data_IF_643860790190
#
_entry.id   IF_643860790190
#
_cell.length_a   1.000
_cell.length_b   1.000
_cell.length_c   1.000
_cell.angle_alpha   90.00
_cell.angle_beta   90.00
_cell.angle_gamma   90.00
#
_symmetry.space_group_name_H-M   'P 1'
#
loop_
_entity.id
_entity.type
_entity.pdbx_description
1 polymer ?
#
# COMPACT_ATOMS: atom_id res chain seq x y z
N UNK A 1 -27.88 3.03 -63.01
CA UNK A 1 -26.18 3.35 -62.51
C UNK A 1 -26.00 3.77 -61.33
N UNK A 2 -27.13 4.09 -60.14
CA UNK A 2 -26.96 3.95 -58.41
C UNK A 2 -26.26 2.78 -58.36
N UNK A 3 -27.14 1.35 -58.21
CA UNK A 3 -26.68 0.32 -57.62
C UNK A 3 -25.31 -0.15 -58.07
N UNK A 4 -24.50 0.09 -59.02
CA UNK A 4 -23.29 -0.15 -59.60
C UNK A 4 -22.22 0.58 -58.45
N UNK A 5 -22.46 1.47 -58.08
CA UNK A 5 -21.48 2.40 -56.80
C UNK A 5 -21.67 2.19 -55.37
N UNK A 6 -22.82 1.52 -55.40
CA UNK A 6 -22.93 1.57 -53.72
C UNK A 6 -22.30 0.00 -53.59
N UNK A 7 -21.54 0.03 -52.38
CA UNK A 7 -20.26 -1.52 -52.48
C UNK A 7 -21.41 -2.32 -51.09
N UNK A 8 -22.88 -3.00 -51.61
CA UNK A 8 -23.30 -3.74 -50.43
C UNK A 8 -22.86 -4.91 -49.77
N UNK A 9 -21.56 -5.30 -50.34
CA UNK A 9 -21.55 -6.01 -49.52
C UNK A 9 -20.31 -5.61 -48.24
N UNK A 10 -19.87 -4.04 -48.38
CA UNK A 10 -19.29 -3.96 -47.57
C UNK A 10 -19.38 -3.52 -46.23
N UNK A 11 -20.49 -3.51 -45.85
CA UNK A 11 -20.93 -3.42 -44.22
C UNK A 11 -20.87 -4.90 -43.49
N UNK A 12 -21.01 -6.30 -44.49
CA UNK A 12 -21.31 -7.23 -44.09
C UNK A 12 -19.86 -8.03 -43.71
N UNK A 13 -18.63 -7.74 -44.82
CA UNK A 13 -17.59 -7.60 -44.37
C UNK A 13 -16.49 -7.43 -43.65
N UNK A 14 -17.03 -5.82 -43.33
CA UNK A 14 -16.42 -5.38 -42.06
C UNK A 14 -17.08 -5.87 -40.72
N UNK A 15 -18.55 -6.34 -40.71
CA UNK A 15 -18.79 -6.82 -39.76
C UNK A 15 -18.23 -8.07 -39.24
N UNK A 16 -17.70 -9.31 -40.14
CA UNK A 16 -17.02 -10.30 -40.08
C UNK A 16 -15.72 -9.66 -39.84
N UNK A 17 -14.86 -8.89 -40.34
CA UNK A 17 -13.53 -8.66 -39.57
C UNK A 17 -13.26 -8.47 -38.70
N UNK A 18 -14.38 -7.00 -37.95
CA UNK A 18 -14.35 -7.18 -36.81
C UNK A 18 -14.92 -8.18 -35.22
N UNK A 19 -16.00 -8.83 -35.93
CA UNK A 19 -15.62 -10.11 -35.33
C UNK A 19 -14.77 -10.80 -34.59
N UNK A 20 -14.45 -11.39 -36.26
CA UNK A 20 -12.80 -11.95 -35.96
C UNK A 20 -11.45 -11.47 -35.36
N UNK A 21 -11.78 -10.18 -35.08
CA UNK A 21 -10.74 -9.38 -34.18
C UNK A 21 -11.83 -9.42 -32.81
N UNK A 22 -12.54 -9.27 -32.71
CA UNK A 22 -13.16 -9.52 -31.16
C UNK A 22 -12.75 -10.87 -30.50
N UNK A 23 -12.98 -11.76 -31.46
CA UNK A 23 -12.87 -13.20 -31.24
C UNK A 23 -11.20 -13.40 -30.46
N UNK A 24 -10.48 -12.50 -31.43
CA UNK A 24 -8.93 -12.44 -31.44
C UNK A 24 -8.47 -11.97 -30.04
N UNK A 25 -9.03 -10.74 -29.19
CA UNK A 25 -9.17 -10.22 -28.03
C UNK A 25 -9.19 -10.73 -26.86
N UNK A 26 -10.49 -11.32 -27.47
CA UNK A 26 -11.23 -12.26 -26.17
C UNK A 26 -10.39 -13.54 -25.58
N UNK A 27 -9.58 -13.94 -26.32
CA UNK A 27 -8.30 -15.05 -26.35
C UNK A 27 -7.21 -14.70 -25.74
N UNK A 28 -7.05 -13.03 -25.56
CA UNK A 28 -6.10 -12.29 -24.72
C UNK A 28 -6.65 -11.55 -23.62
N UNK A 29 -7.90 -12.48 -23.50
CA UNK A 29 -8.33 -11.64 -22.05
C UNK A 29 -9.06 -10.16 -22.33
N UNK A 30 -9.87 -9.44 -23.34
CA UNK A 30 -10.00 -8.53 -23.36
C UNK A 30 -11.20 -8.46 -23.96
N UNK A 31 -12.57 -8.19 -23.47
CA UNK A 31 -14.08 -8.52 -23.53
C UNK A 31 -14.26 -7.35 -24.19
N UNK A 32 -14.52 -7.31 -25.73
CA UNK A 32 -15.23 -6.35 -25.84
C UNK A 32 -16.75 -6.38 -26.50
N UNK A 33 -17.74 -5.36 -25.56
CA UNK A 33 -18.92 -5.59 -25.73
C UNK A 33 -19.65 -4.95 -26.72
N UNK A 34 -19.16 -3.91 -27.46
CA UNK A 34 -19.35 -3.30 -28.67
C UNK A 34 -18.70 -3.55 -29.60
N UNK A 35 -18.50 -4.19 -31.11
CA UNK A 35 -18.33 -4.50 -32.39
C UNK A 35 -17.28 -2.89 -32.64
N UNK A 36 -18.02 -2.12 -33.06
CA UNK A 36 -17.26 -0.41 -33.20
C UNK A 36 -15.99 -0.37 -32.19
N UNK A 37 -15.93 -0.63 -31.00
CA UNK A 37 -14.58 -0.69 -29.83
C UNK A 37 -13.28 -1.22 -30.19
N UNK A 38 -13.57 -2.36 -31.18
CA UNK A 38 -11.93 -2.59 -32.02
C UNK A 38 -11.63 -1.27 -32.99
N UNK A 39 -11.82 -0.90 -33.23
CA UNK A 39 -11.35 0.35 -33.98
C UNK A 39 -11.39 1.60 -33.56
N UNK A 40 -12.22 2.14 -32.42
CA UNK A 40 -11.94 3.00 -31.60
C UNK A 40 -10.92 3.02 -31.08
N UNK A 41 -10.76 1.71 -30.57
CA UNK A 41 -9.61 1.22 -29.67
C UNK A 41 -7.98 1.63 -30.43
N UNK A 42 -8.33 1.22 -31.69
CA UNK A 42 -7.02 1.22 -33.06
C UNK A 42 -6.46 2.73 -33.02
N UNK A 43 -7.63 3.16 -32.87
CA UNK A 43 -7.40 5.26 -32.94
C UNK A 43 -7.17 5.69 -31.84
N UNK A 44 -6.63 4.78 -30.32
CA UNK A 44 -6.80 5.54 -29.36
C UNK A 44 -5.29 6.92 -29.11
N UNK A 45 -5.15 7.90 -29.04
CA UNK A 45 -4.02 8.71 -28.85
C UNK A 45 -3.45 8.48 -27.21
N UNK A 46 -4.75 8.43 -26.65
CA UNK A 46 -4.52 8.58 -24.77
C UNK A 46 -5.11 7.29 -24.15
N UNK A 47 -4.16 6.89 -23.26
CA UNK A 47 -4.96 5.86 -22.59
C UNK A 47 -4.76 6.29 -20.70
N UNK A 48 -6.33 6.57 -20.25
CA UNK A 48 -6.04 6.85 -18.97
C UNK A 48 -6.42 5.54 -18.11
N UNK A 49 -5.22 5.24 -16.98
CA UNK A 49 -5.78 4.03 -16.57
C UNK A 49 -5.68 4.79 -14.83
N UNK A 50 -6.53 3.67 -13.59
CA UNK A 50 -6.71 4.03 -12.72
C UNK A 50 -5.35 2.75 -12.06
N UNK A 51 -4.31 3.49 -10.85
CA UNK A 51 -3.72 2.91 -10.65
C UNK A 51 -3.67 1.36 -9.55
N UNK A 52 -4.27 1.69 -8.96
CA UNK A 52 -4.69 0.39 -7.82
C UNK A 52 -5.51 -0.60 -8.33
N UNK A 53 -4.95 -2.12 -8.53
CA UNK A 53 -5.23 -2.60 -9.20
C UNK A 53 -5.55 -3.52 -10.71
N UNK A 54 -4.93 -2.18 -11.36
CA UNK A 54 -4.90 -2.28 -12.76
C UNK A 54 -3.49 -2.03 -13.29
N UNK A 55 -2.85 -1.00 -12.64
CA UNK A 55 -1.20 -0.93 -12.86
C UNK A 55 -0.62 -1.41 -12.19
N UNK A 56 -1.58 -1.60 -10.39
CA UNK A 56 -0.74 -2.68 -9.18
C UNK A 56 -1.25 -3.90 -9.51
N UNK A 57 -0.82 -4.26 -8.28
CA UNK A 57 -1.49 -5.91 -8.07
C UNK A 57 -2.29 -5.72 -6.88
N UNK A 58 -2.39 -4.69 -6.49
CA UNK A 58 -3.79 -4.63 -5.86
C UNK A 58 -3.03 -5.35 -4.05
N UNK A 59 -1.91 -5.93 -3.99
CA UNK A 59 -1.39 -6.74 -2.97
C UNK A 59 -0.40 -6.09 -1.95
N UNK A 60 -1.03 -4.89 -0.83
CA UNK A 60 0.20 -4.57 -0.27
C UNK A 60 1.13 -5.21 0.37
N UNK A 61 2.62 -4.89 -0.05
CA UNK A 61 3.33 -5.31 0.43
C UNK A 61 4.53 -4.83 1.59
N UNK A 62 5.17 -5.67 2.35
CA UNK A 62 6.36 -4.80 3.22
C UNK A 62 7.89 -5.21 2.46
N UNK A 63 8.57 -4.16 2.01
CA UNK A 63 9.48 -3.80 1.33
C UNK A 63 10.64 -3.82 2.28
N UNK A 64 10.18 -2.84 2.69
CA UNK A 64 11.39 -2.03 3.58
C UNK A 64 11.01 -2.52 5.29
N UNK A 65 12.38 -2.17 6.20
CA UNK A 65 11.75 -2.21 7.16
C UNK A 65 13.08 -1.39 8.34
N UNK A 66 12.68 -0.74 9.28
CA UNK A 66 13.88 0.49 10.01
C UNK A 66 13.88 0.18 11.40
N UNK A 67 15.01 0.10 12.35
CA UNK A 67 15.32 0.07 13.68
C UNK A 67 16.42 0.54 13.78
N UNK A 68 15.83 1.60 15.32
CA UNK A 68 16.88 2.25 15.68
C UNK A 68 18.40 0.95 16.30
N UNK A 69 19.18 1.57 16.40
CA UNK A 69 20.23 0.69 17.40
C UNK A 69 20.06 0.60 18.54
N UNK A 70 19.76 -0.70 19.17
CA UNK A 70 19.23 -1.49 20.30
C UNK A 70 17.67 -1.58 20.43
N UNK A 71 17.13 -1.23 18.75
CA UNK A 71 15.71 -2.13 18.67
C UNK A 71 15.63 -3.66 18.50
N UNK A 72 14.98 -4.28 19.50
CA UNK A 72 14.51 -5.54 18.63
C UNK A 72 14.03 -6.07 17.71
N UNK A 73 14.39 -6.57 16.55
CA UNK A 73 13.53 -7.01 15.38
C UNK A 73 12.54 -7.72 16.19
N UNK A 74 12.20 -8.47 17.06
CA UNK A 74 10.91 -9.53 17.47
C UNK A 74 9.88 -8.65 18.14
N UNK A 75 10.16 -7.35 18.28
CA UNK A 75 9.36 -6.58 19.02
C UNK A 75 8.52 -5.47 17.56
N UNK A 76 9.76 -5.54 16.84
CA UNK A 76 9.22 -5.39 15.49
C UNK A 76 7.39 -6.15 14.86
N UNK A 77 8.23 -7.22 15.04
CA UNK A 77 7.34 -8.20 14.26
C UNK A 77 6.23 -8.66 15.22
N UNK A 78 6.77 -8.37 16.46
CA UNK A 78 5.38 -8.83 17.44
C UNK A 78 4.18 -7.62 17.68
N UNK A 79 4.98 -6.32 17.46
CA UNK A 79 3.79 -5.28 17.11
C UNK A 79 2.88 -5.08 15.97
N UNK A 80 4.07 -5.40 14.93
CA UNK A 80 3.09 -5.55 13.51
C UNK A 80 1.82 -6.43 13.07
N UNK A 81 2.66 -7.81 14.08
CA UNK A 81 1.23 -8.51 13.78
C UNK A 81 0.36 -8.58 14.93
N UNK A 82 0.56 -8.42 16.36
CA UNK A 82 -0.29 -8.03 17.28
C UNK A 82 -1.14 -7.25 17.15
N UNK A 83 -0.97 -6.11 16.75
CA UNK A 83 -1.51 -4.48 16.45
C UNK A 83 -2.15 -4.59 15.22
N UNK A 84 -3.08 -5.86 15.03
CA UNK A 84 -3.52 -5.98 13.93
C UNK A 84 -5.03 -6.84 14.11
N UNK A 85 -6.15 -6.77 12.55
CA UNK A 85 -7.10 -7.07 12.88
C UNK A 85 -7.20 -8.41 11.95
N UNK A 86 -6.64 -8.64 11.10
CA UNK A 86 -6.42 -9.64 9.58
C UNK A 86 -6.37 -10.98 10.15
N UNK A 87 -6.90 -11.77 9.97
CA UNK A 87 -7.53 -12.84 10.21
C UNK A 87 -7.34 -13.73 8.79
N UNK A 88 -6.86 -15.47 9.38
CA UNK A 88 -7.06 -16.63 8.62
C UNK A 88 -8.39 -16.88 8.26
N UNK A 89 -9.05 -17.03 6.93
CA UNK A 89 -9.98 -17.62 6.71
C UNK A 89 -9.83 -17.99 5.22
N UNK A 90 -9.92 -19.58 5.76
CA UNK A 90 -10.26 -20.44 4.11
C UNK A 90 -7.99 -20.63 3.93
N UNK A 91 -7.59 -19.98 5.36
CA UNK A 91 -5.79 -20.48 4.78
C UNK A 91 -5.09 -19.63 4.61
N UNK A 92 -6.16 -18.44 4.12
CA UNK A 92 -5.29 -16.98 3.41
C UNK A 92 -5.78 -15.96 4.41
N UNK A 93 -4.69 -14.82 4.66
CA UNK A 93 -4.77 -13.31 5.54
C UNK A 93 -6.15 -12.75 4.82
N UNK A 94 -7.19 -12.38 5.63
CA UNK A 94 -7.91 -11.58 5.77
C UNK A 94 -8.56 -10.41 6.55
N UNK A 95 -8.37 -9.22 5.72
CA UNK A 95 -8.49 -7.86 6.30
C UNK A 95 -8.36 -6.94 5.69
N UNK A 96 -8.15 -5.68 5.69
CA UNK A 96 -7.40 -4.43 5.36
C UNK A 96 -6.37 -4.74 4.21
N UNK A 97 -5.63 -4.35 3.36
CA UNK A 97 -4.40 -4.89 2.76
C UNK A 97 -3.23 -4.59 3.41
N UNK A 98 -3.60 -3.49 4.22
CA UNK A 98 -2.05 -3.03 4.94
C UNK A 98 -1.82 -3.97 6.14
N UNK A 99 -3.13 -4.61 6.79
CA UNK A 99 -3.14 -5.39 8.00
C UNK A 99 -2.71 -7.04 7.31
N UNK A 100 -2.59 -7.27 6.31
CA UNK A 100 -2.84 -8.66 5.79
C UNK A 100 -1.02 -8.51 5.39
N UNK A 101 -0.57 -7.49 4.88
CA UNK A 101 0.61 -7.59 4.55
C UNK A 101 1.54 -7.96 5.78
N UNK A 102 1.52 -6.86 6.79
CA UNK A 102 1.79 -6.67 7.91
C UNK A 102 2.20 -8.35 8.70
N UNK A 103 1.04 -8.95 8.06
CA UNK A 103 0.76 -10.37 8.90
C UNK A 103 1.31 -11.29 7.87
N UNK A 104 0.98 -11.29 6.80
CA UNK A 104 1.58 -11.91 5.76
C UNK A 104 3.79 -12.25 5.71
N UNK A 105 4.22 -10.73 5.94
CA UNK A 105 5.52 -10.42 6.59
C UNK A 105 5.81 -11.22 7.63
N UNK A 106 5.27 -11.20 8.86
CA UNK A 106 5.73 -11.38 9.86
C UNK A 106 5.68 -13.30 9.80
N UNK A 107 5.18 -13.75 9.49
CA UNK A 107 4.69 -15.14 9.08
C UNK A 107 6.20 -15.50 8.00
N UNK A 108 6.01 -14.76 6.96
CA UNK A 108 7.29 -15.18 6.20
C UNK A 108 9.20 -14.84 7.05
N UNK A 109 9.04 -13.58 7.63
CA UNK A 109 10.20 -13.52 8.66
C UNK A 109 10.40 -14.85 9.75
N UNK A 110 9.16 -15.73 9.87
CA UNK A 110 9.64 -16.98 10.51
C UNK A 110 8.45 -16.75 11.87
N UNK A 111 8.06 -15.37 12.12
CA UNK A 111 7.12 -15.23 13.58
C UNK A 111 6.03 -16.57 13.67
N UNK A 112 6.31 -17.21 15.03
CA UNK A 112 5.26 -18.24 14.90
C UNK A 112 4.06 -17.70 15.38
N UNK A 113 2.79 -17.14 13.84
CA UNK A 113 2.08 -16.67 14.20
C UNK A 113 0.74 -17.55 15.11
N UNK A 114 0.99 -18.74 15.37
CA UNK A 114 -0.23 -19.08 16.18
C UNK A 114 0.72 -19.11 17.52
N UNK A 115 1.51 -19.44 18.10
CA UNK A 115 1.87 -19.35 19.19
C UNK A 115 2.15 -17.79 20.17
N UNK A 116 2.38 -17.05 18.99
CA UNK A 116 2.43 -15.66 19.66
C UNK A 116 0.90 -15.44 19.97
N UNK A 117 0.37 -15.61 19.29
CA UNK A 117 -1.43 -14.82 19.44
C UNK A 117 -1.75 -15.97 20.98
N UNK A 118 -1.54 -17.25 21.06
CA UNK A 118 -1.80 -17.75 22.46
C UNK A 118 -0.57 -17.57 23.74
N UNK A 119 -0.06 -16.70 23.51
CA UNK A 119 1.27 -16.39 24.43
C UNK A 119 1.01 -14.81 24.89
N UNK A 120 0.50 -14.35 23.89
CA UNK A 120 -0.15 -12.59 23.72
C UNK A 120 -1.68 -12.35 24.02
N UNK A 121 -2.53 -13.28 24.75
CA UNK A 121 -3.92 -12.64 24.45
C UNK A 121 -3.94 -11.81 24.55
N UNK A 122 -4.89 -10.85 23.68
CA UNK A 122 -5.13 -9.11 23.26
C UNK A 122 -6.28 -9.36 24.28
N UNK A 123 -5.66 -8.26 25.44
CA UNK A 123 -6.74 -7.99 26.52
C UNK A 123 -7.53 -6.90 26.81
N UNK A 124 -7.22 -5.29 25.92
CA UNK A 124 -8.37 -4.69 25.42
C UNK A 124 -7.52 -3.80 23.66
N UNK A 125 -8.59 -3.03 23.12
CA UNK A 125 -7.97 -2.47 22.31
C UNK A 125 -8.20 -1.21 22.12
N UNK A 126 -7.66 0.19 21.37
CA UNK A 126 -7.99 1.33 21.13
C UNK A 126 -7.82 1.25 19.48
N UNK A 127 -9.22 0.73 18.70
CA UNK A 127 -9.37 0.19 17.41
C UNK A 127 -8.72 1.71 16.55
N UNK A 128 -8.29 1.73 15.19
CA UNK A 128 -8.09 2.54 14.49
C UNK A 128 -9.27 3.72 13.83
N UNK A 129 -8.52 4.77 14.19
CA UNK A 129 -9.18 6.23 14.30
C UNK A 129 -9.07 6.66 12.87
N UNK A 130 -9.42 7.00 12.23
CA UNK A 130 -9.34 8.60 11.22
C UNK A 130 -8.31 9.34 11.63
N UNK A 131 -9.55 10.39 12.61
CA UNK A 131 -8.57 11.78 13.41
C UNK A 131 -7.26 11.59 13.75
N UNK A 132 -6.94 10.40 14.63
CA UNK A 132 -5.44 9.67 15.22
C UNK A 132 -4.76 9.11 14.14
N UNK A 133 -5.05 8.42 13.56
CA UNK A 133 -4.44 7.52 12.89
C UNK A 133 -3.49 6.54 13.15
N UNK A 134 -3.72 6.67 14.14
CA UNK A 134 -3.12 5.12 14.57
C UNK A 134 -4.03 4.22 15.27
N UNK A 135 -3.97 2.66 15.94
CA UNK A 135 -3.99 1.73 16.79
C UNK A 135 -3.66 1.36 17.62
N UNK A 136 -3.96 0.89 18.61
CA UNK A 136 -3.21 0.04 19.74
C UNK A 136 -4.12 -1.32 20.17
N UNK A 137 -2.84 -2.25 20.32
CA UNK A 137 -3.85 -3.76 21.16
C UNK A 137 -2.77 -3.50 22.53
N UNK A 138 -3.71 -4.27 23.27
CA UNK A 138 -2.47 -4.59 24.71
C UNK A 138 -3.03 -5.89 24.56
N UNK A 139 -1.64 -6.35 25.10
CA UNK A 139 -1.22 -7.87 25.23
C UNK A 139 -1.05 -8.40 26.31
N UNK A 140 -1.57 -9.72 27.41
CA UNK A 140 -1.22 -10.17 28.24
C UNK A 140 -0.06 -11.09 28.44
N UNK A 141 1.16 -10.84 28.27
CA UNK A 141 2.49 -11.41 28.26
C UNK A 141 3.20 -12.07 29.20
N UNK A 142 2.75 -13.03 29.83
CA UNK A 142 3.20 -13.84 31.32
C UNK A 142 2.85 -12.89 32.15
N UNK A 143 3.79 -12.36 33.27
CA UNK A 143 3.64 -11.67 34.09
C UNK A 143 2.97 -9.61 34.28
N UNK A 144 3.39 -9.50 32.79
CA UNK A 144 3.53 -8.05 31.79
C UNK A 144 2.33 -8.01 30.91
N UNK A 145 1.99 -6.56 31.30
CA UNK A 145 1.00 -6.15 30.33
C UNK A 145 1.82 -5.29 29.24
N UNK A 146 1.54 -5.46 27.80
CA UNK A 146 2.28 -4.96 26.92
C UNK A 146 1.05 -4.22 25.75
N UNK A 147 1.24 -2.88 25.73
CA UNK A 147 0.27 -2.82 24.92
C UNK A 147 1.41 -1.70 23.42
N UNK A 148 1.08 -2.40 22.17
CA UNK A 148 1.59 -1.96 20.57
C UNK A 148 0.77 -1.33 19.98
N UNK A 149 1.88 -0.17 19.66
CA UNK A 149 0.77 1.11 19.06
C UNK A 149 1.53 1.04 17.24
N UNK A 150 0.48 1.13 16.00
CA UNK A 150 0.82 1.51 14.65
C UNK A 150 -0.22 2.29 14.37
N UNK A 151 0.62 3.40 13.64
CA UNK A 151 0.31 4.23 12.86
C UNK A 151 1.15 5.30 12.36
N UNK A 152 0.49 6.04 11.66
CA UNK A 152 1.23 7.21 10.82
C UNK A 152 2.69 7.65 11.69
N UNK A 153 3.46 8.26 10.96
CA UNK A 153 4.80 8.38 11.76
C UNK A 153 4.94 9.64 13.09
N UNK A 154 4.13 10.52 12.47
CA UNK A 154 4.17 11.49 13.35
C UNK A 154 3.00 11.39 14.84
N UNK A 155 1.82 10.46 14.05
CA UNK A 155 1.46 10.64 15.06
C UNK A 155 2.03 9.72 16.19
N UNK A 156 2.21 8.43 15.92
CA UNK A 156 3.19 7.82 17.04
C UNK A 156 4.02 8.49 17.71
N UNK A 157 4.92 9.18 16.96
CA UNK A 157 6.03 9.83 17.12
C UNK A 157 5.58 11.06 18.59
N UNK A 158 4.33 11.48 18.16
CA UNK A 158 4.03 12.36 19.60
C UNK A 158 3.95 11.50 20.87
N UNK A 159 3.43 10.52 20.97
CA UNK A 159 3.40 9.78 22.22
C UNK A 159 4.79 8.86 22.89
N UNK A 160 5.85 8.61 22.06
CA UNK A 160 6.90 8.47 22.02
C UNK A 160 8.00 9.50 23.49
N UNK A 161 8.34 8.78 24.25
CA UNK A 161 9.48 9.21 24.93
C UNK A 161 10.66 8.46 25.16
N UNK A 162 10.51 7.27 24.80
CA UNK A 162 11.79 6.04 24.83
C UNK A 162 12.10 5.68 23.15
N UNK A 163 13.16 4.87 23.44
CA UNK A 163 13.87 4.42 22.33
C UNK A 163 14.85 3.81 22.84
N UNK A 164 15.10 2.29 22.29
CA UNK A 164 15.76 1.09 22.63
C UNK A 164 15.13 -0.18 22.56
N UNK A 165 15.19 -1.13 23.33
CA UNK A 165 15.08 -2.39 24.14
C UNK A 165 15.00 -2.37 25.34
N UNK A 166 14.86 -3.75 25.97
CA UNK A 166 14.58 -3.50 27.62
C UNK A 166 15.77 -3.29 28.41
N UNK A 167 17.04 -3.79 27.88
CA UNK A 167 17.73 -3.58 27.98
C UNK A 167 18.87 -2.09 27.53
N UNK A 168 18.36 -1.24 26.68
CA UNK A 168 19.23 -0.54 25.89
C UNK A 168 18.30 0.77 25.90
N UNK A 169 17.27 0.51 26.81
CA UNK A 169 16.09 1.63 26.80
C UNK A 169 16.73 3.23 27.46
N UNK A 170 16.62 4.32 26.56
CA UNK A 170 16.69 5.67 26.65
C UNK A 170 15.74 6.77 26.52
N UNK A 171 15.79 8.04 26.91
CA UNK A 171 15.57 8.99 26.62
C UNK A 171 15.47 8.82 25.08
N UNK A 172 14.32 9.45 24.35
CA UNK A 172 14.39 10.30 22.87
C UNK A 172 14.86 11.51 23.18
N UNK A 173 16.03 11.56 22.15
CA UNK A 173 16.18 12.53 22.39
C UNK A 173 16.09 13.64 20.44
N UNK A 174 15.97 14.59 20.37
CA UNK A 174 15.83 15.26 19.21
C UNK A 174 16.82 15.48 18.45
N UNK A 175 17.76 14.41 17.93
CA UNK A 175 18.55 13.74 16.91
C UNK A 175 17.86 12.33 16.83
N UNK A 176 17.38 11.70 17.60
CA UNK A 176 16.54 9.97 17.18
C UNK A 176 15.41 10.95 16.42
N UNK A 177 14.27 12.25 16.61
CA UNK A 177 13.09 12.32 15.83
C UNK A 177 13.84 12.96 14.71
N UNK A 178 14.73 13.14 13.98
CA UNK A 178 15.34 13.81 12.39
C UNK A 178 15.87 12.85 12.01
N UNK A 179 16.65 11.59 13.12
CA UNK A 179 16.94 10.66 12.01
C UNK A 179 15.55 9.43 11.47
N UNK A 180 14.40 9.47 12.26
CA UNK A 180 13.30 8.97 11.78
C UNK A 180 12.66 9.87 10.99
N UNK A 181 12.30 10.73 11.13
CA UNK A 181 12.09 11.69 9.90
C UNK A 181 12.65 11.33 8.32
N UNK A 182 14.34 11.45 8.91
CA UNK A 182 14.85 11.57 7.27
C UNK A 182 14.74 10.00 6.88
N UNK A 183 14.37 8.97 7.66
CA UNK A 183 13.81 7.53 7.04
C UNK A 183 12.72 7.48 6.68
N UNK A 184 11.50 7.85 7.46
CA UNK A 184 10.31 8.12 6.95
C UNK A 184 10.54 9.16 5.47
N UNK A 185 10.95 9.56 5.15
CA UNK A 185 10.81 10.35 4.16
C UNK A 185 11.60 9.93 3.00
N UNK A 186 13.11 9.22 3.70
CA UNK A 186 13.35 8.40 2.57
C UNK A 186 13.03 6.98 2.02
N UNK A 187 11.99 6.50 2.50
CA UNK A 187 11.35 5.76 2.48
C UNK A 187 9.96 5.89 1.13
N UNK A 188 9.56 7.28 1.86
CA UNK A 188 8.44 7.49 1.09
C UNK A 188 8.47 8.38 -0.43
N UNK A 189 9.79 8.77 -0.39
CA UNK A 189 10.69 8.97 -1.82
C UNK A 189 10.77 7.39 -2.53
N UNK A 190 10.41 6.71 -2.22
CA UNK A 190 10.32 5.07 -3.09
C UNK A 190 9.29 4.69 -3.05
N UNK A 191 8.00 5.62 -2.90
CA UNK A 191 6.53 5.05 -3.16
C UNK A 191 6.24 4.64 -1.28
N UNK A 192 6.86 4.06 -0.46
CA UNK A 192 6.38 3.30 0.47
C UNK A 192 5.45 4.05 1.29
N UNK A 193 4.73 3.23 1.75
CA UNK A 193 3.55 4.12 2.71
C UNK A 193 4.00 3.36 4.10
N UNK A 194 4.58 4.11 5.23
CA UNK A 194 5.53 4.26 5.97
C UNK A 194 4.48 4.14 7.24
N UNK A 195 4.72 3.08 8.11
CA UNK A 195 4.00 3.05 9.85
C UNK A 195 5.16 2.85 10.40
N UNK A 196 4.89 3.69 11.76
CA UNK A 196 5.39 3.89 12.55
C UNK A 196 5.18 2.70 13.69
N UNK A 197 5.80 1.59 14.83
CA UNK A 197 5.25 0.66 15.17
C UNK A 197 6.20 1.04 16.44
N UNK A 198 5.24 1.34 17.79
CA UNK A 198 5.73 1.76 19.18
C UNK A 198 5.26 0.47 19.88
N UNK A 199 6.11 0.49 21.35
CA UNK A 199 5.56 -0.06 22.67
C UNK A 199 5.40 0.13 24.08
N UNK A 200 4.91 0.01 24.64
CA UNK A 200 4.60 0.03 26.46
C UNK A 200 4.22 -0.64 27.36
N UNK A 201 5.44 -1.22 28.06
CA UNK A 201 4.75 -2.06 29.44
C UNK A 201 3.77 -1.25 30.51
N UNK A 202 2.92 -1.83 30.52
CA UNK A 202 2.34 -1.09 31.54
C UNK A 202 1.82 -1.88 32.77
N UNK A 203 1.78 -1.48 34.33
CA UNK A 203 1.83 -1.43 35.48
C UNK A 203 0.04 -2.26 35.91
N UNK A 204 -0.79 -2.01 34.94
CA UNK A 204 -2.06 -2.05 35.45
C UNK A 204 -3.25 -2.19 34.00
N UNK A 205 -4.52 -3.09 34.22
CA UNK A 205 -5.59 -3.27 32.88
C UNK A 205 -5.73 -2.21 32.70
N UNK A 206 -5.91 -1.96 31.55
CA UNK A 206 -6.73 -1.05 30.48
C UNK A 206 -7.91 -1.22 30.10
N UNK A 207 -8.52 -0.32 29.75
CA UNK A 207 -9.97 -0.58 29.33
C UNK A 207 -10.21 -0.74 27.91
N UNK A 208 -10.81 -1.21 26.76
CA UNK A 208 -11.14 -0.77 25.80
C UNK A 208 -11.46 0.90 25.69
N UNK A 209 -10.63 1.15 24.55
CA UNK A 209 -10.31 2.64 24.14
C UNK A 209 -9.73 3.58 24.74
N UNK A 210 -9.16 3.34 25.66
CA UNK A 210 -8.55 4.29 26.84
C UNK A 210 -7.23 4.50 25.96
N UNK A 211 -7.01 5.61 25.55
CA UNK A 211 -6.09 6.36 24.68
C UNK A 211 -4.86 6.72 25.15
N UNK A 212 -4.84 6.86 26.79
CA UNK A 212 -3.83 7.39 27.44
C UNK A 212 -2.91 5.70 27.36
N UNK A 213 -3.33 5.02 26.83
CA UNK A 213 -2.33 3.88 26.79
C UNK A 213 -1.12 4.15 25.71
N UNK A 214 -1.83 5.30 24.47
CA UNK A 214 -0.67 6.18 23.71
C UNK A 214 0.46 6.53 23.94
N UNK A 215 0.69 7.06 25.26
CA UNK A 215 1.41 7.89 25.42
C UNK A 215 2.98 7.21 26.38
N UNK A 216 3.54 7.91 26.76
CA UNK A 216 5.18 7.06 27.15
C UNK A 216 5.41 5.97 26.61
N UNK A 217 5.80 6.26 25.17
CA UNK A 217 5.88 4.90 24.21
C UNK A 217 7.29 4.57 24.28
N UNK A 218 7.91 3.52 23.89
CA UNK A 218 8.95 3.24 22.91
C UNK A 218 8.86 3.11 22.20
N UNK A 219 9.64 3.76 21.64
CA UNK A 219 10.02 3.66 19.72
C UNK A 219 10.58 2.07 19.08
N UNK A 220 9.61 1.54 18.21
CA UNK A 220 10.48 0.18 17.84
C UNK A 220 10.61 0.18 16.77
N UNK A 221 10.33 0.82 15.75
CA UNK A 221 10.87 0.53 14.21
C UNK A 221 9.57 1.38 13.17
N UNK A 222 9.82 1.44 11.88
CA UNK A 222 9.34 1.91 10.48
C UNK A 222 9.21 0.77 10.08
N UNK A 223 8.03 0.56 9.28
CA UNK A 223 7.87 -0.59 8.56
C UNK A 223 7.68 -0.03 7.02
N UNK A 224 7.96 0.05 5.77
CA UNK A 224 7.41 0.69 4.43
C UNK A 224 6.93 -0.51 3.99
N UNK A 225 5.60 -0.26 3.23
CA UNK A 225 5.09 -0.90 2.33
C UNK A 225 4.62 -0.45 1.04
N UNK A 226 4.61 -1.17 0.19
CA UNK A 226 3.97 -0.83 -1.05
C UNK A 226 2.93 -1.77 -1.51
N UNK A 227 1.88 -1.35 -2.44
CA UNK A 227 1.26 -1.90 -3.65
C UNK A 227 1.96 -2.17 -4.77
N UNK A 228 2.88 -2.92 -5.20
CA UNK A 228 3.87 -3.13 -6.05
C UNK A 228 3.17 -3.42 -7.12
N UNK A 229 3.87 -2.42 -8.34
CA UNK A 229 3.43 -2.56 -10.28
C UNK A 229 3.31 -3.82 -10.62
N UNK A 230 2.44 -3.96 -11.19
CA UNK A 230 2.49 -5.30 -11.96
C UNK A 230 3.71 -5.10 -12.96
N UNK A 231 4.56 -6.53 -13.18
CA UNK A 231 5.83 -6.09 -14.20
C UNK A 231 5.62 -6.00 -15.51
N UNK A 232 3.89 -6.80 -16.25
CA UNK A 232 3.56 -6.15 -17.43
C UNK A 232 3.36 -4.59 -17.84
N UNK A 233 3.51 -4.02 -16.55
CA UNK A 233 2.79 -2.97 -16.37
C UNK A 233 3.97 -1.93 -17.60
N UNK A 234 5.42 -2.04 -16.88
CA UNK A 234 6.52 -1.09 -17.61
C UNK A 234 6.75 -1.69 -19.31
N UNK A 235 6.71 -2.81 -19.49
CA UNK A 235 6.33 -3.16 -21.09
C UNK A 235 5.42 -2.47 -21.76
N UNK A 236 4.05 -2.38 -21.17
CA UNK A 236 2.82 -2.19 -21.89
C UNK A 236 2.96 -0.53 -21.92
N UNK A 237 3.60 0.38 -20.93
CA UNK A 237 3.91 1.63 -20.90
C UNK A 237 4.96 1.96 -22.22
N UNK A 238 5.72 1.01 -21.98
CA UNK A 238 6.91 1.53 -23.25
C UNK A 238 6.38 1.62 -24.57
N UNK A 239 5.81 0.25 -24.82
CA UNK A 239 5.02 -0.15 -26.30
C UNK A 239 3.57 1.14 -26.84
N UNK A 240 2.98 2.06 -25.37
CA UNK A 240 2.38 3.23 -25.83
C UNK A 240 3.21 3.85 -26.37
N UNK A 241 4.30 4.25 -25.53
CA UNK A 241 5.13 5.69 -26.15
C UNK A 241 5.70 5.15 -26.95
N UNK A 242 6.17 4.04 -27.86
CA UNK A 242 6.60 3.40 -28.83
C UNK A 242 5.10 3.84 -30.57
N UNK A 243 4.30 3.58 -30.03
CA UNK A 243 3.42 3.54 -30.68
C UNK A 243 2.64 5.27 -30.42
N UNK A 244 3.18 6.22 -30.01
CA UNK A 244 2.85 7.86 -29.94
C UNK A 244 1.42 7.65 -29.02
N UNK A 245 1.07 6.59 -27.92
CA UNK A 245 0.06 6.75 -27.76
C UNK A 245 0.57 7.28 -25.79
N UNK A 246 -0.18 8.73 -25.75
CA UNK A 246 -0.06 9.14 -24.35
C UNK A 246 -0.54 8.25 -22.99
N UNK A 247 0.02 7.36 -22.48
CA UNK A 247 -0.53 6.84 -20.93
C UNK A 247 -0.73 8.10 -19.65
N UNK A 248 -1.59 8.02 -19.24
CA UNK A 248 -1.94 9.22 -18.41
C UNK A 248 -2.12 7.87 -17.02
N UNK A 249 -1.77 7.98 -15.57
CA UNK A 249 -2.08 7.70 -14.58
C UNK A 249 -3.42 8.34 -13.84
N UNK A 250 -4.18 7.82 -13.29
CA UNK A 250 -5.62 8.97 -12.28
C UNK A 250 -5.74 8.05 -11.04
N UNK A 251 -5.40 8.31 -10.02
CA UNK A 251 -5.04 8.01 -8.57
C UNK A 251 -5.79 8.70 -7.83
N UNK A 252 -6.54 8.56 -6.92
CA UNK A 252 -6.28 9.11 -5.07
C UNK A 252 -5.39 9.02 -4.47
N UNK A 253 -3.81 8.44 -4.42
CA UNK A 253 -2.62 9.05 -3.53
C UNK A 253 -1.95 9.89 -3.52
N UNK A 254 -1.18 10.12 -2.73
CA UNK A 254 -1.07 11.72 -2.77
C UNK A 254 -0.03 11.80 -3.56
N UNK A 255 0.32 12.65 -4.11
CA UNK A 255 0.96 12.78 -5.28
C UNK A 255 2.68 12.52 -5.18
N UNK A 256 3.45 12.72 -4.14
CA UNK A 256 4.84 11.66 -3.99
C UNK A 256 4.63 10.56 -4.34
N UNK A 257 3.67 10.02 -3.38
CA UNK A 257 3.31 8.20 -4.40
C UNK A 257 3.02 8.43 -5.41
N UNK A 258 2.28 9.11 -6.54
CA UNK A 258 1.64 9.17 -7.41
C UNK A 258 3.08 8.82 -8.30
N UNK A 259 3.83 10.27 -8.15
CA UNK A 259 5.27 10.34 -8.88
C UNK A 259 6.13 9.35 -8.86
N UNK A 260 6.34 8.91 -7.45
CA UNK A 260 7.00 7.65 -7.59
C UNK A 260 6.80 6.30 -8.24
N UNK A 261 5.46 5.73 -8.16
CA UNK A 261 5.16 4.99 -9.31
C UNK A 261 4.98 5.21 -10.64
N UNK A 262 4.62 6.31 -11.00
CA UNK A 262 5.10 6.57 -12.34
C UNK A 262 6.45 6.60 -13.04
N UNK A 263 7.29 7.06 -12.04
CA UNK A 263 8.82 6.77 -12.95
C UNK A 263 9.30 5.43 -11.98
N UNK A 264 8.58 4.47 -11.32
CA UNK A 264 9.04 3.40 -11.29
C UNK A 264 8.54 2.69 -12.47
N UNK A 265 7.32 2.57 -13.25
CA UNK A 265 6.85 1.97 -14.30
C UNK A 265 6.88 2.28 -15.88
N UNK A 266 7.89 3.06 -15.42
CA UNK A 266 8.39 4.30 -16.59
C UNK A 266 7.11 5.05 -17.15
N UNK A 267 6.39 5.29 -16.85
CA UNK A 267 5.49 5.86 -16.99
C UNK A 267 5.54 7.55 -17.19
N UNK A 268 6.43 8.03 -16.43
CA UNK A 268 6.46 9.66 -16.59
C UNK A 268 8.20 9.84 -15.95
N UNK A 269 8.84 10.83 -16.33
CA UNK A 269 10.68 10.87 -16.72
C UNK A 269 10.51 11.95 -15.43
N UNK A 270 11.54 12.44 -14.97
CA UNK A 270 12.24 13.84 -14.01
C UNK A 270 11.49 14.94 -15.14
N UNK A 271 10.63 15.83 -14.61
CA UNK A 271 10.24 17.54 -14.95
C UNK A 271 8.74 17.08 -15.72
N UNK A 272 8.36 15.72 -15.47
CA UNK A 272 6.96 15.67 -16.44
C UNK A 272 6.02 15.96 -15.59
N UNK A 273 4.69 16.53 -16.25
CA UNK A 273 3.84 17.26 -15.02
C UNK A 273 2.99 16.21 -14.03
N UNK A 274 2.80 16.68 -12.79
CA UNK A 274 1.85 15.44 -12.01
C UNK A 274 0.73 16.87 -12.13
N UNK A 275 -0.51 16.77 -11.66
CA UNK A 275 -1.34 17.50 -11.19
C UNK A 275 -2.82 16.79 -10.58
N UNK A 276 -2.89 17.60 -9.26
CA UNK A 276 -3.43 17.24 -7.89
C UNK A 276 -4.62 17.73 -8.35
N UNK A 277 -6.08 17.11 -7.84
CA UNK A 277 -7.56 17.70 -7.74
C UNK A 277 -7.83 19.02 -7.41
N UNK A 278 -7.79 19.88 -7.22
CA UNK A 278 -7.31 21.16 -6.50
C UNK A 278 -6.48 21.98 -7.90
N UNK A 279 -5.40 21.87 -7.66
CA UNK A 279 -4.60 22.16 -9.26
C UNK A 279 -5.35 22.09 -10.42
N UNK A 280 -5.92 20.61 -10.91
CA UNK A 280 -6.84 20.59 -12.29
C UNK A 280 -7.94 21.40 -11.88
N UNK A 281 -8.94 21.77 -11.08
CA UNK A 281 -10.14 22.82 -10.95
C UNK A 281 -9.42 24.16 -11.09
N UNK A 282 -8.33 24.57 -11.09
CA UNK A 282 -7.87 25.88 -11.82
C UNK A 282 -7.02 26.35 -12.59
N UNK A 283 -7.38 25.26 -13.52
CA UNK A 283 -6.63 25.24 -14.66
C UNK A 283 -7.53 25.55 -15.97
#
# INVERSE_FOLDING_TARGET
MAVAVIPESLPAVATIVMAMGVQRLAKRNAIIRNLSSVETLGSATVICSDKTGTLTQNKMTVTEVWQNLGSNRQDLMAGAFLCNDARIIDGKWSGDPTETALSEWAQKEGLDTVGILDSHPRIAEVPFDSGRKKMTTVHQVQDKIIAYVKGGVDEVLAGVLYIGDQDTQRPIIEADRREIQAINEAMGKQALRVLAVAKRELDHKIKDGDVHVEEKLTFVGLIGMIDPPREEVKVAVKECKDAGIRAVMITGDHQTTAEAIGKQIGLMAEGDRVVTGVELDTM
#
